data_IF_523085403872
#
_entry.id   IF_523085403872
#
_cell.length_a   1.000
_cell.length_b   1.000
_cell.length_c   1.000
_cell.angle_alpha   90.00
_cell.angle_beta   90.00
_cell.angle_gamma   90.00
#
_symmetry.space_group_name_H-M   'P 1'
#
loop_
_entity.id
_entity.type
_entity.pdbx_description
1 polymer ?
#
# COMPACT_ATOMS: atom_id res chain seq x y z
N UNK A 1 39.89 -11.65 -21.90
CA UNK A 1 38.80 -11.41 -21.41
C UNK A 1 38.43 -9.79 -21.06
N UNK A 2 37.39 -9.56 -21.68
CA UNK A 2 37.08 -8.08 -21.27
C UNK A 2 36.32 -7.85 -20.28
N UNK A 3 37.03 -7.28 -19.31
CA UNK A 3 36.24 -7.04 -18.28
C UNK A 3 34.65 -6.21 -18.11
N UNK A 4 33.86 -6.75 -18.05
CA UNK A 4 32.39 -6.68 -17.91
C UNK A 4 32.38 -4.36 -17.45
N UNK A 5 31.96 -3.98 -17.97
CA UNK A 5 31.53 -2.71 -17.04
C UNK A 5 30.76 -2.56 -16.00
N UNK A 6 30.06 -3.17 -16.03
CA UNK A 6 29.16 -3.72 -14.81
C UNK A 6 30.04 -4.44 -13.85
N UNK A 7 31.20 -4.97 -13.71
CA UNK A 7 31.50 -6.18 -12.58
C UNK A 7 31.74 -4.98 -11.90
N UNK A 8 32.62 -4.02 -11.96
CA UNK A 8 33.05 -2.76 -11.02
C UNK A 8 32.35 -2.11 -10.57
N UNK A 9 30.72 -1.88 -11.02
CA UNK A 9 29.76 -1.03 -10.29
C UNK A 9 28.70 -2.21 -9.67
N UNK A 10 29.18 -3.62 -9.82
CA UNK A 10 28.02 -4.70 -8.92
C UNK A 10 28.71 -5.01 -7.63
N UNK A 11 30.17 -4.66 -7.96
CA UNK A 11 31.00 -5.22 -6.73
C UNK A 11 31.16 -4.05 -5.74
N UNK A 12 30.41 -2.71 -5.86
CA UNK A 12 30.72 -1.73 -5.00
C UNK A 12 29.76 -1.91 -3.81
N UNK A 13 30.65 -1.78 -2.32
CA UNK A 13 29.96 -2.14 -1.36
C UNK A 13 28.59 -0.83 -1.14
N UNK A 14 27.14 -0.97 -1.14
CA UNK A 14 26.09 0.15 -0.72
C UNK A 14 25.93 0.11 0.21
N UNK A 15 25.43 1.74 0.94
CA UNK A 15 25.17 1.48 2.39
C UNK A 15 23.92 1.03 2.58
N UNK A 16 22.88 0.85 1.72
CA UNK A 16 21.64 0.51 2.00
C UNK A 16 21.65 -1.16 1.37
N UNK A 17 20.88 -1.72 2.60
CA UNK A 17 20.64 -3.26 2.91
C UNK A 17 19.60 -3.75 1.64
N UNK A 18 18.54 -2.82 1.64
CA UNK A 18 17.44 -2.60 0.74
C UNK A 18 17.14 -1.53 0.10
N UNK A 19 17.62 -0.94 -1.49
CA UNK A 19 17.05 0.72 -1.42
C UNK A 19 15.31 0.38 -1.80
N UNK A 20 14.88 -0.71 -2.03
CA UNK A 20 13.11 -0.83 -2.86
C UNK A 20 12.61 -0.23 -2.03
N UNK A 21 12.07 -0.53 -0.89
CA UNK A 21 11.81 0.27 0.61
C UNK A 21 11.76 1.53 0.65
N UNK A 22 12.63 2.23 0.15
CA UNK A 22 12.59 4.10 -0.23
C UNK A 22 11.73 4.47 -1.14
N UNK A 23 11.36 3.34 -2.28
CA UNK A 23 11.28 3.53 -3.81
C UNK A 23 9.11 4.18 -3.19
N UNK A 24 8.97 4.89 -4.12
CA UNK A 24 7.77 5.60 -3.85
C UNK A 24 6.38 4.49 -4.36
N UNK A 25 6.71 3.34 -4.60
CA UNK A 25 5.58 1.89 -5.16
C UNK A 25 5.64 1.68 -3.82
N UNK A 26 7.25 1.41 -3.07
CA UNK A 26 6.96 0.73 -1.97
C UNK A 26 5.62 0.97 -1.06
N UNK A 27 5.05 -0.24 0.01
CA UNK A 27 3.55 -0.41 0.79
C UNK A 27 4.18 -0.71 2.07
N UNK A 28 4.57 -0.14 2.65
CA UNK A 28 4.65 -0.38 4.10
C UNK A 28 4.30 -1.79 4.50
N UNK A 29 4.33 -2.42 5.23
CA UNK A 29 3.15 -3.26 5.88
C UNK A 29 2.22 -2.82 7.13
N UNK A 30 2.92 -2.12 7.84
CA UNK A 30 2.03 -1.15 8.82
C UNK A 30 2.35 0.34 8.41
N UNK A 31 1.03 1.41 8.75
CA UNK A 31 0.58 2.84 8.50
C UNK A 31 1.10 2.94 10.28
N UNK A 32 2.74 3.68 10.49
CA UNK A 32 2.24 4.27 11.50
C UNK A 32 1.09 5.42 11.92
N UNK A 33 0.75 6.02 12.91
CA UNK A 33 -0.19 6.78 13.21
C UNK A 33 -1.57 7.28 12.23
N UNK A 34 -1.75 6.28 11.95
CA UNK A 34 -2.85 5.99 10.61
C UNK A 34 -4.00 5.37 11.37
N UNK A 35 -3.85 4.53 12.19
CA UNK A 35 -4.52 3.32 12.98
C UNK A 35 -6.13 4.10 12.44
N UNK A 36 -6.21 5.13 13.15
CA UNK A 36 -8.13 5.80 13.02
C UNK A 36 -8.74 6.39 12.21
N UNK A 37 -7.92 6.75 10.96
CA UNK A 37 -8.17 6.59 9.82
C UNK A 37 -8.46 5.73 8.86
N UNK A 38 -7.31 4.13 8.81
CA UNK A 38 -7.39 3.33 8.29
C UNK A 38 -9.04 2.55 8.73
N UNK A 39 -9.38 2.07 10.47
CA UNK A 39 -10.53 1.88 10.50
C UNK A 39 -11.94 2.39 10.06
N UNK A 40 -11.62 3.82 10.00
CA UNK A 40 -13.26 4.45 9.78
C UNK A 40 -13.28 4.55 8.01
N UNK A 41 -12.02 4.33 7.44
CA UNK A 41 -12.20 3.85 6.29
C UNK A 41 -12.69 2.38 5.93
N UNK A 42 -12.31 1.77 6.58
CA UNK A 42 -12.72 0.67 6.54
C UNK A 42 -13.82 -0.08 7.35
N UNK A 43 -14.59 0.32 7.96
CA UNK A 43 -15.77 0.68 8.80
C UNK A 43 -16.53 1.26 7.34
N UNK A 44 -16.68 2.23 6.93
CA UNK A 44 -17.47 2.14 5.50
C UNK A 44 -17.37 1.28 4.63
N UNK A 45 -16.27 0.76 3.94
CA UNK A 45 -15.84 -0.14 3.50
C UNK A 45 -16.33 -1.72 3.41
N UNK A 46 -16.91 -1.76 4.56
CA UNK A 46 -16.95 -3.03 5.27
C UNK A 46 -18.86 -3.38 4.65
N UNK A 47 -19.16 -2.57 3.75
CA UNK A 47 -20.86 -2.11 3.44
C UNK A 47 -20.99 -3.25 1.95
N UNK A 48 -19.47 -2.61 1.38
CA UNK A 48 -19.51 -3.80 -0.03
C UNK A 48 -19.07 -5.56 0.27
N UNK A 49 -18.42 -5.71 1.33
CA UNK A 49 -18.15 -7.03 1.97
C UNK A 49 -19.63 -7.32 2.06
N UNK A 50 -20.23 -6.55 2.64
CA UNK A 50 -21.80 -7.49 2.93
C UNK A 50 -22.76 -7.40 1.78
N UNK A 51 -22.28 -6.91 0.55
CA UNK A 51 -23.21 -7.15 -0.65
C UNK A 51 -23.95 -5.55 -0.48
N UNK A 52 -24.00 -4.34 -0.09
CA UNK A 52 -24.45 -3.46 0.00
C UNK A 52 -23.34 -2.48 -0.41
N UNK A 53 -24.27 -1.53 -1.00
CA UNK A 53 -23.44 -0.29 -1.39
C UNK A 53 -22.80 0.80 -0.68
N UNK A 54 -21.64 0.86 -0.64
CA UNK A 54 -20.58 1.60 0.40
C UNK A 54 -21.29 2.91 0.62
N UNK A 55 -21.34 3.93 1.14
CA UNK A 55 -21.03 5.70 1.29
C UNK A 55 -20.03 6.12 0.60
N UNK A 56 -20.13 7.05 -0.09
CA UNK A 56 -19.25 7.92 -1.13
C UNK A 56 -18.07 8.50 0.22
N UNK A 57 -16.72 8.55 -0.47
CA UNK A 57 -16.13 9.06 0.93
C UNK A 57 -14.99 9.94 0.19
N UNK A 58 -15.02 11.42 0.89
CA UNK A 58 -14.00 12.41 0.03
C UNK A 58 -12.47 12.64 1.53
N UNK A 59 -11.28 12.25 0.48
CA UNK A 59 -10.47 12.28 1.91
C UNK A 59 -9.38 13.78 1.47
N UNK A 60 -9.41 14.58 2.50
CA UNK A 60 -9.20 15.89 2.36
C UNK A 60 -7.55 15.71 3.15
N UNK A 61 -6.84 16.80 2.57
CA UNK A 61 -5.28 16.42 3.43
C UNK A 61 -4.44 17.32 2.48
N UNK A 62 -3.17 17.94 3.45
CA UNK A 62 -1.95 18.42 2.72
C UNK A 62 -0.94 17.19 1.74
N UNK A 63 -0.40 17.44 1.00
CA UNK A 63 0.71 16.61 0.25
C UNK A 63 1.10 16.04 0.66
N UNK A 64 1.68 14.52 0.57
CA UNK A 64 2.48 13.77 1.98
C UNK A 64 1.97 13.44 2.58
N UNK A 65 0.41 13.34 3.07
CA UNK A 65 -0.14 13.11 4.48
C UNK A 65 -0.11 12.07 4.80
N UNK A 66 0.37 11.03 3.51
CA UNK A 66 -0.13 9.52 3.57
C UNK A 66 -1.59 9.27 3.02
N UNK A 67 -2.17 9.97 2.56
CA UNK A 67 -3.66 9.59 2.36
C UNK A 67 -3.95 8.53 1.22
N UNK A 68 -3.16 9.14 -0.11
CA UNK A 68 -2.75 7.73 -1.10
C UNK A 68 -2.56 6.30 -0.67
N UNK A 69 -1.58 6.16 0.54
CA UNK A 69 -0.99 5.10 1.22
C UNK A 69 -1.86 4.59 1.94
N UNK A 70 -2.94 5.07 2.81
CA UNK A 70 -3.74 4.47 3.31
C UNK A 70 -4.75 3.79 2.48
N UNK A 71 -4.93 4.78 1.80
CA UNK A 71 -6.71 4.05 0.68
C UNK A 71 -5.79 2.80 0.33
N UNK A 72 -4.95 2.98 -0.59
CA UNK A 72 -4.54 1.56 -1.45
C UNK A 72 -3.85 0.37 -0.32
N UNK A 73 -3.63 0.99 1.10
CA UNK A 73 -3.75 -0.18 2.47
C UNK A 73 -4.55 -0.89 2.51
N UNK A 74 -5.85 0.29 3.01
CA UNK A 74 -7.58 -0.49 3.08
C UNK A 74 -8.36 -1.50 1.77
N UNK A 75 -7.64 -0.98 0.71
CA UNK A 75 -8.59 -1.58 -0.16
C UNK A 75 -8.02 -2.54 -0.87
N UNK A 76 -6.71 -2.87 -0.53
CA UNK A 76 -6.09 -4.35 -0.98
C UNK A 76 -6.38 -5.13 0.49
N UNK A 77 -6.73 -5.08 1.53
CA UNK A 77 -7.05 -5.57 2.62
C UNK A 77 -8.69 -5.86 2.35
N UNK A 78 -9.41 -4.65 1.99
CA UNK A 78 -11.12 -5.04 1.15
C UNK A 78 -10.74 -6.55 0.37
N UNK A 79 -9.99 -6.48 -0.87
CA UNK A 79 -9.76 -7.18 -2.09
C UNK A 79 -9.43 -8.40 -1.78
N UNK A 80 -8.25 -8.79 -0.72
CA UNK A 80 -7.93 -9.88 0.14
C UNK A 80 -8.61 -10.82 0.47
N UNK A 81 -9.61 -9.92 1.61
CA UNK A 81 -10.75 -10.13 2.27
C UNK A 81 -11.89 -11.08 1.76
N UNK A 82 -12.35 -10.10 0.35
CA UNK A 82 -13.28 -10.29 -0.60
C UNK A 82 -12.77 -11.60 -1.45
N UNK A 83 -11.67 -11.70 -1.84
CA UNK A 83 -11.23 -13.38 -2.91
C UNK A 83 -11.12 -13.98 -1.51
N UNK A 84 -10.84 -14.05 -0.08
CA UNK A 84 -11.27 -15.12 1.20
C UNK A 84 -12.63 -15.71 1.01
N UNK A 85 -13.91 -14.69 1.16
CA UNK A 85 -14.92 -14.29 1.24
C UNK A 85 -15.39 -14.89 -0.56
N UNK A 86 -15.14 -15.56 -1.14
CA UNK A 86 -15.00 -15.36 -2.29
C UNK A 86 -16.41 -14.52 -2.95
N UNK A 87 -16.33 -13.77 -2.37
CA UNK A 87 -16.85 -12.19 -3.09
C UNK A 87 -16.09 -11.32 -4.20
N UNK A 88 -16.58 -10.90 -5.25
CA UNK A 88 -16.16 -10.39 -6.10
C UNK A 88 -16.40 -8.98 -5.97
N UNK A 89 -15.20 -8.55 -6.19
CA UNK A 89 -15.08 -7.04 -5.20
C UNK A 89 -14.73 -5.55 -6.13
N UNK A 90 -13.83 -6.81 -7.62
CA UNK A 90 -13.60 -5.68 -8.56
C UNK A 90 -14.68 -5.10 -9.23
#
# INVERSE_FOLDING_TARGET
MKKNIFDTLLSRQSLFTNKEILHHSHRPAVMPHREKEIERIAFNLVEALNGQIPSNMILYGVTGSGKTAVTLHVTNLLKEKGEQMRRDIT
#
